data_IF_543326918809
#
_entry.id   IF_543326918809
#
_cell.length_a   1.000
_cell.length_b   1.000
_cell.length_c   1.000
_cell.angle_alpha   90.00
_cell.angle_beta   90.00
_cell.angle_gamma   90.00
#
_symmetry.space_group_name_H-M   'P 1'
#
loop_
_entity.id
_entity.type
_entity.pdbx_description
1 polymer ?
#
# COMPACT_ATOMS: atom_id res chain seq x y z
N UNK A 1 -13.82 -5.66 -10.02
CA UNK A 1 -15.03 -4.98 -9.10
C UNK A 1 -14.81 -5.64 -7.84
N UNK A 2 -15.01 -4.74 -7.19
CA UNK A 2 -15.40 -4.87 -5.29
C UNK A 2 -16.65 -4.60 -5.32
N UNK A 3 -17.07 -4.77 -5.60
CA UNK A 3 -19.08 -4.55 -4.96
C UNK A 3 -19.19 -4.72 -3.39
N UNK A 4 -18.44 -5.08 -2.58
CA UNK A 4 -18.53 -5.69 -1.31
C UNK A 4 -17.64 -5.13 -0.61
N UNK A 5 -18.34 -4.24 0.50
CA UNK A 5 -17.25 -3.45 1.16
C UNK A 5 -16.90 -5.06 2.11
N UNK A 6 -15.44 -4.19 3.17
CA UNK A 6 -14.82 -5.00 3.87
C UNK A 6 -15.71 -5.47 5.13
N UNK A 7 -15.80 -6.89 5.42
CA UNK A 7 -17.07 -7.15 6.72
C UNK A 7 -15.33 -7.26 7.63
N UNK A 8 -15.85 -6.47 8.87
CA UNK A 8 -15.09 -6.94 10.16
C UNK A 8 -15.53 -7.83 10.97
N UNK A 9 -15.06 -8.96 11.34
CA UNK A 9 -14.98 -9.86 12.11
C UNK A 9 -14.35 -10.18 12.75
N UNK A 10 -14.23 -9.64 14.22
CA UNK A 10 -13.26 -10.32 15.31
C UNK A 10 -13.74 -11.89 15.53
N UNK A 11 -12.68 -12.65 15.86
CA UNK A 11 -12.85 -14.13 16.52
C UNK A 11 -11.70 -14.10 17.42
N UNK A 12 -11.93 -13.90 18.69
CA UNK A 12 -10.85 -14.13 19.96
C UNK A 12 -9.97 -15.67 19.66
N UNK A 13 -10.69 -16.68 18.97
CA UNK A 13 -9.81 -18.03 18.65
C UNK A 13 -8.61 -17.70 17.62
N UNK A 14 -8.87 -16.61 16.70
CA UNK A 14 -7.38 -16.54 15.69
C UNK A 14 -6.24 -15.45 16.61
N UNK A 15 -5.72 -15.87 17.58
CA UNK A 15 -4.83 -15.55 18.75
C UNK A 15 -3.41 -15.31 17.67
N UNK A 16 -2.10 -14.70 17.81
CA UNK A 16 -1.22 -14.51 17.55
C UNK A 16 -0.27 -15.82 17.58
N UNK A 17 -0.41 -16.56 18.49
CA UNK A 17 0.27 -18.03 18.82
C UNK A 17 -0.14 -19.12 17.54
N UNK A 18 -1.85 -19.06 17.09
CA UNK A 18 -2.38 -19.73 16.56
C UNK A 18 -2.21 -19.35 14.95
N UNK A 19 -2.00 -18.09 14.88
CA UNK A 19 -1.91 -18.07 13.59
C UNK A 19 -0.72 -17.82 13.00
N UNK A 20 0.18 -17.89 13.73
CA UNK A 20 1.92 -17.98 13.57
C UNK A 20 1.93 -20.17 13.78
N UNK A 21 1.34 -20.68 14.51
CA UNK A 21 1.18 -22.05 14.59
C UNK A 21 0.63 -22.64 12.80
N UNK A 22 -0.28 -21.65 12.39
CA UNK A 22 -0.84 -21.80 10.96
C UNK A 22 0.40 -21.86 9.79
N UNK A 23 0.50 -20.28 9.59
CA UNK A 23 1.70 -19.93 9.05
C UNK A 23 2.78 -21.35 8.68
N UNK A 24 3.01 -22.11 9.75
CA UNK A 24 4.26 -23.28 10.15
C UNK A 24 3.29 -24.16 9.07
N UNK A 25 2.06 -24.81 9.44
CA UNK A 25 1.42 -25.81 9.16
C UNK A 25 1.57 -25.17 7.44
N UNK A 26 0.93 -24.41 7.03
CA UNK A 26 1.20 -24.08 5.53
C UNK A 26 2.50 -24.20 4.66
N UNK A 27 3.26 -23.25 5.76
CA UNK A 27 5.20 -23.47 5.21
C UNK A 27 5.67 -25.02 5.11
N UNK A 28 5.46 -25.63 6.23
CA UNK A 28 5.81 -27.37 5.68
C UNK A 28 5.30 -28.18 5.17
N UNK A 29 3.58 -27.73 5.39
CA UNK A 29 3.10 -28.64 4.08
C UNK A 29 3.39 -28.52 2.85
N UNK A 30 3.95 -27.23 2.16
CA UNK A 30 4.27 -27.13 0.84
C UNK A 30 6.07 -26.59 1.29
N UNK A 31 6.66 -27.65 1.86
CA UNK A 31 7.74 -27.11 2.30
C UNK A 31 8.97 -26.11 1.72
N UNK A 32 8.27 -24.89 2.03
CA UNK A 32 8.31 -23.38 2.54
C UNK A 32 9.19 -22.96 3.69
N UNK A 33 10.17 -22.31 2.97
CA UNK A 33 11.19 -21.16 4.12
C UNK A 33 10.92 -20.53 5.09
N UNK A 34 10.33 -20.83 6.40
CA UNK A 34 9.74 -20.01 7.55
C UNK A 34 10.04 -19.55 8.61
N UNK A 35 10.87 -18.78 8.94
CA UNK A 35 11.01 -18.42 10.48
C UNK A 35 10.73 -17.11 10.44
N UNK A 36 9.61 -16.67 11.30
CA UNK A 36 9.51 -15.35 11.67
C UNK A 36 10.60 -14.58 12.24
N UNK A 37 11.63 -14.76 12.90
CA UNK A 37 12.42 -14.48 14.12
C UNK A 37 13.40 -14.73 12.96
N UNK A 38 14.43 -14.58 12.83
CA UNK A 38 16.17 -14.89 11.68
C UNK A 38 15.62 -15.23 10.47
N UNK A 39 14.72 -15.97 9.95
CA UNK A 39 14.53 -16.26 8.17
C UNK A 39 13.77 -15.76 8.02
N UNK A 40 12.85 -16.20 6.78
CA UNK A 40 11.58 -15.43 5.72
C UNK A 40 10.49 -15.91 6.40
N UNK A 41 10.12 -14.17 6.98
CA UNK A 41 8.88 -13.95 7.67
C UNK A 41 7.75 -14.02 6.41
N UNK A 42 7.87 -14.25 5.31
CA UNK A 42 6.86 -14.40 4.50
C UNK A 42 6.25 -15.78 4.42
N UNK A 43 5.30 -15.94 3.60
CA UNK A 43 4.97 -17.39 3.13
C UNK A 43 3.87 -17.22 2.17
N UNK A 44 4.03 -17.65 1.02
CA UNK A 44 3.41 -17.91 0.28
C UNK A 44 3.12 -18.91 -0.72
N UNK A 45 1.76 -19.51 -0.67
CA UNK A 45 1.22 -20.63 -0.81
C UNK A 45 -0.12 -20.84 -1.93
N UNK A 46 -0.54 -21.64 -2.79
CA UNK A 46 -1.59 -22.01 -3.64
C UNK A 46 -1.82 -23.32 -2.44
N UNK A 47 -3.48 -22.79 -1.40
CA UNK A 47 -3.89 -23.90 -0.75
C UNK A 47 -4.97 -24.47 -1.46
N UNK A 48 -5.42 -25.88 -0.60
CA UNK A 48 -6.56 -26.54 -1.35
C UNK A 48 -7.95 -25.67 -1.89
N UNK A 49 -8.28 -25.88 -2.81
CA UNK A 49 -8.98 -24.87 -3.82
C UNK A 49 -8.76 -24.12 -4.59
N UNK A 50 -7.65 -24.22 -4.91
CA UNK A 50 -6.71 -23.37 -5.20
C UNK A 50 -7.02 -21.52 -5.08
N UNK A 51 -7.08 -21.72 -3.83
CA UNK A 51 -7.07 -20.02 -2.80
C UNK A 51 -5.10 -20.17 -2.93
N UNK A 52 -5.39 -18.77 -3.26
CA UNK A 52 -3.85 -18.13 -2.84
C UNK A 52 -3.84 -17.30 -1.49
N UNK A 53 -2.61 -17.84 -0.78
CA UNK A 53 -2.49 -17.25 0.47
C UNK A 53 -1.14 -16.73 0.42
N UNK A 54 -0.99 -15.74 1.56
CA UNK A 54 -0.20 -14.99 1.16
C UNK A 54 -0.13 -14.17 2.57
N UNK A 55 0.53 -14.23 3.34
CA UNK A 55 1.32 -14.32 4.84
C UNK A 55 2.63 -13.96 4.95
N UNK A 56 2.84 -12.89 6.71
CA UNK A 56 3.76 -11.98 6.93
C UNK A 56 3.53 -12.67 8.48
N UNK A 57 4.67 -12.86 9.27
CA UNK A 57 5.09 -12.98 10.69
C UNK A 57 6.09 -12.24 11.22
N UNK A 58 6.06 -11.46 12.17
CA UNK A 58 7.07 -11.58 13.08
C UNK A 58 7.83 -9.60 13.15
N UNK A 59 8.71 -9.30 13.44
CA UNK A 59 9.08 -7.79 13.40
C UNK A 59 8.68 -6.68 12.24
N UNK A 60 8.33 -7.23 11.05
CA UNK A 60 8.25 -6.43 10.48
C UNK A 60 6.27 -6.09 10.27
N UNK A 61 5.74 -6.75 10.69
CA UNK A 61 4.39 -6.35 11.25
C UNK A 61 3.99 -5.90 12.14
N UNK A 62 3.88 -4.77 12.89
CA UNK A 62 3.95 -4.04 13.98
C UNK A 62 2.48 -3.49 14.29
N UNK A 63 1.83 -3.73 14.89
CA UNK A 63 0.25 -3.38 14.98
C UNK A 63 0.28 -2.31 16.51
N UNK A 64 1.17 -2.68 17.13
CA UNK A 64 1.48 -2.08 18.28
C UNK A 64 2.90 -1.33 18.70
N UNK A 65 3.56 -0.52 18.75
CA UNK A 65 4.85 0.12 19.30
C UNK A 65 5.61 -0.67 20.10
N UNK A 66 4.91 -1.06 20.75
CA UNK A 66 5.43 -1.48 22.37
C UNK A 66 5.90 -2.96 22.16
N UNK A 67 5.19 -4.01 21.12
CA UNK A 67 5.45 -5.02 21.04
C UNK A 67 6.76 -5.55 20.21
N UNK A 68 7.79 -5.35 20.86
CA UNK A 68 8.83 -5.89 19.70
C UNK A 68 8.78 -6.76 19.27
N UNK A 69 8.04 -8.16 19.50
CA UNK A 69 7.97 -9.51 18.96
C UNK A 69 6.92 -9.51 17.69
N UNK A 70 6.35 -8.84 16.87
CA UNK A 70 6.17 -7.75 15.42
C UNK A 70 4.52 -8.64 15.78
N UNK A 71 3.88 -8.67 14.82
CA UNK A 71 2.65 -9.17 14.61
C UNK A 71 2.33 -10.33 13.20
N UNK A 72 0.83 -10.41 13.03
CA UNK A 72 0.91 -11.61 12.13
C UNK A 72 -0.04 -10.82 10.91
N UNK A 73 0.19 -10.75 9.99
CA UNK A 73 -1.27 -10.43 9.01
C UNK A 73 -1.19 -11.67 7.62
N UNK A 74 -2.18 -11.85 7.37
CA UNK A 74 -2.73 -12.47 5.95
C UNK A 74 -3.81 -12.47 5.18
N UNK A 75 -3.51 -12.89 3.78
CA UNK A 75 -4.66 -12.85 2.88
C UNK A 75 -5.11 -13.95 2.57
N UNK A 76 -6.15 -14.55 2.51
CA UNK A 76 -6.29 -15.79 1.51
C UNK A 76 -7.59 -14.90 0.77
N UNK A 77 -6.77 -15.12 -0.96
CA UNK A 77 -7.79 -14.94 -2.21
C UNK A 77 -8.37 -16.27 -2.63
N UNK A 78 -9.70 -16.37 -2.22
CA UNK A 78 -10.77 -17.17 -2.53
C UNK A 78 -10.85 -17.42 -3.89
N UNK A 79 -10.71 -18.28 -4.81
CA UNK A 79 -10.45 -19.07 -5.48
C UNK A 79 -12.09 -19.09 -6.32
N UNK A 80 -12.86 -18.37 -6.97
CA UNK A 80 -14.63 -18.92 -7.98
C UNK A 80 -13.84 -19.71 -9.07
N UNK A 81 -14.67 -20.88 -9.18
CA UNK A 81 -14.74 -21.44 -10.32
C UNK A 81 -15.80 -21.04 -10.93
N UNK A 82 -16.62 -20.41 -10.56
CA UNK A 82 -17.68 -19.73 -11.80
C UNK A 82 -17.26 -18.24 -12.16
N UNK A 83 -17.86 -18.27 -13.27
CA UNK A 83 -17.61 -16.98 -14.07
C UNK A 83 -19.14 -16.09 -13.31
N UNK A 84 -18.17 -15.14 -12.23
CA UNK A 84 -19.34 -14.07 -11.63
C UNK A 84 -19.57 -12.58 -12.66
N UNK A 85 -18.89 -12.60 -13.94
CA UNK A 85 -18.85 -11.48 -14.36
C UNK A 85 -19.13 -11.62 -16.04
N UNK A 86 -19.84 -11.07 -16.68
CA UNK A 86 -20.26 -11.22 -17.97
C UNK A 86 -19.11 -9.76 -18.53
N UNK A 87 -19.45 -9.55 -19.49
CA UNK A 87 -18.91 -8.32 -20.19
C UNK A 87 -19.44 -6.99 -19.97
N UNK A 88 -20.72 -7.52 -19.85
CA UNK A 88 -21.80 -6.28 -19.59
C UNK A 88 -21.23 -6.17 -18.19
N UNK A 89 -20.55 -6.11 -17.18
CA UNK A 89 -20.69 -6.16 -16.01
C UNK A 89 -19.22 -5.04 -15.74
N UNK A 90 -18.28 -5.01 -17.21
CA UNK A 90 -17.51 -4.35 -17.20
C UNK A 90 -17.86 -3.09 -18.31
N UNK A 91 -18.88 -2.46 -18.55
CA UNK A 91 -19.67 -1.64 -19.01
C UNK A 91 -19.36 -1.64 -20.70
N UNK A 92 -18.90 -3.30 -21.10
CA UNK A 92 -19.03 -3.92 -22.41
C UNK A 92 -20.43 -4.37 -22.88
N UNK A 93 -21.28 -3.42 -23.80
CA UNK A 93 -22.47 -3.83 -23.85
C UNK A 93 -22.39 -3.62 -25.11
N UNK A 94 -23.00 -3.94 -26.87
CA UNK A 94 -23.32 -3.97 -27.58
C UNK A 94 -24.13 -2.96 -27.79
N UNK A 95 -23.60 -1.84 -29.04
CA UNK A 95 -24.06 -0.24 -29.39
C UNK A 95 -24.06 0.53 -28.01
N UNK A 96 -23.85 0.38 -27.46
CA UNK A 96 -23.66 1.04 -25.86
C UNK A 96 -22.23 2.13 -25.87
N UNK A 97 -21.65 3.42 -25.57
CA UNK A 97 -20.53 3.55 -25.30
C UNK A 97 -20.40 3.13 -24.11
N UNK A 98 -19.14 3.16 -24.13
CA UNK A 98 -17.94 2.60 -23.09
C UNK A 98 -18.82 3.62 -21.42
N UNK A 99 -19.24 2.79 -19.93
CA UNK A 99 -19.24 3.89 -19.25
C UNK A 99 -18.09 3.88 -18.57
N UNK A 100 -18.14 5.42 -17.91
CA UNK A 100 -16.75 5.52 -17.39
C UNK A 100 -16.31 4.81 -16.30
N UNK A 101 -15.53 4.35 -15.78
CA UNK A 101 -15.47 3.40 -14.47
C UNK A 101 -15.13 4.27 -13.31
N UNK A 102 -14.94 5.39 -13.46
CA UNK A 102 -14.52 6.25 -12.49
C UNK A 102 -15.05 7.98 -12.67
N UNK A 103 -16.14 8.62 -12.67
CA UNK A 103 -17.35 9.68 -13.05
C UNK A 103 -15.95 10.81 -12.65
N UNK A 104 -15.81 10.92 -11.48
CA UNK A 104 -15.00 11.56 -10.35
C UNK A 104 -13.82 11.95 -10.99
N UNK A 105 -13.21 11.56 -12.40
CA UNK A 105 -11.61 11.99 -12.69
C UNK A 105 -12.27 12.99 -13.79
N UNK A 106 -12.93 13.36 -14.41
CA UNK A 106 -13.58 13.84 -15.43
C UNK A 106 -14.36 15.85 -14.61
N UNK A 107 -14.00 15.80 -12.91
CA UNK A 107 -14.48 16.80 -11.91
C UNK A 107 -13.55 17.77 -12.07
N UNK A 108 -13.33 18.89 -12.48
CA UNK A 108 -12.48 19.77 -13.10
C UNK A 108 -12.07 19.97 -11.60
N UNK A 109 -10.90 20.40 -11.15
CA UNK A 109 -10.16 20.80 -9.89
C UNK A 109 -11.15 21.98 -9.00
N UNK A 110 -11.48 22.08 -8.10
CA UNK A 110 -11.99 23.13 -7.40
C UNK A 110 -10.70 24.24 -7.37
N UNK A 111 -11.21 25.41 -7.47
CA UNK A 111 -10.26 26.51 -6.86
C UNK A 111 -9.74 26.68 -5.45
N UNK A 112 -10.78 26.54 -4.62
CA UNK A 112 -10.34 26.54 -3.32
C UNK A 112 -9.27 24.92 -2.67
N UNK A 113 -7.98 25.05 -2.54
CA UNK A 113 -7.34 24.40 -2.00
C UNK A 113 -7.79 23.20 -1.00
N UNK A 114 -8.50 23.37 -0.16
CA UNK A 114 -9.05 22.46 0.55
C UNK A 114 -9.95 20.99 0.02
N UNK A 115 -11.28 22.05 -1.07
CA UNK A 115 -12.27 21.25 -1.68
C UNK A 115 -11.07 20.47 -3.03
N UNK A 116 -10.55 21.24 -3.44
CA UNK A 116 -9.49 20.07 -4.24
C UNK A 116 -8.73 18.77 -3.53
N UNK A 117 -8.05 19.15 -2.52
CA UNK A 117 -7.62 18.11 -1.32
C UNK A 117 -8.59 16.54 -1.13
N UNK A 118 -9.55 16.79 -0.74
CA UNK A 118 -10.94 16.21 -0.67
C UNK A 118 -11.62 15.54 -1.98
N UNK A 119 -11.61 16.18 -3.42
CA UNK A 119 -12.19 15.90 -4.36
C UNK A 119 -10.52 14.44 -4.70
N UNK A 120 -9.41 14.99 -4.50
CA UNK A 120 -8.05 14.27 -5.21
C UNK A 120 -8.61 12.83 -4.15
N UNK A 121 -8.77 12.70 -3.12
CA UNK A 121 -8.82 11.59 -2.50
C UNK A 121 -10.04 10.92 -2.61
N UNK A 122 -11.06 11.40 -2.86
CA UNK A 122 -12.28 11.00 -3.54
C UNK A 122 -11.99 9.94 -4.95
N UNK A 123 -11.18 10.78 -5.49
CA UNK A 123 -10.89 10.03 -7.22
C UNK A 123 -9.53 8.85 -6.82
N UNK A 124 -8.87 8.54 -6.08
CA UNK A 124 -7.85 7.68 -5.54
C UNK A 124 -7.11 8.37 -6.13
N UNK A 125 -6.43 9.68 -6.28
CA UNK A 125 -5.05 10.32 -7.07
C UNK A 125 -3.98 10.07 -5.78
N UNK A 126 -2.93 9.89 -6.44
CA UNK A 126 -1.81 9.62 -5.46
C UNK A 126 -1.21 10.86 -4.61
N UNK A 127 -1.09 10.89 -3.29
CA UNK A 127 -0.50 12.04 -2.81
C UNK A 127 0.91 12.68 -1.79
N UNK A 128 0.94 13.25 -2.39
CA UNK A 128 2.75 13.50 -2.06
C UNK A 128 2.71 15.17 -0.97
N UNK A 129 3.14 14.74 0.45
CA UNK A 129 3.16 15.40 1.20
C UNK A 129 4.65 15.94 1.64
N UNK A 130 5.16 17.29 1.04
CA UNK A 130 6.69 17.52 0.96
C UNK A 130 6.35 18.72 1.73
N UNK A 131 7.95 18.82 2.29
CA UNK A 131 7.98 20.12 3.55
C UNK A 131 9.24 19.83 4.01
N UNK A 132 10.28 20.86 4.91
CA UNK A 132 11.83 20.70 5.48
C UNK A 132 11.44 19.75 6.36
N UNK A 133 12.30 19.40 7.14
CA UNK A 133 12.55 18.76 8.43
C UNK A 133 11.30 19.54 9.71
N UNK A 134 10.42 18.32 10.59
CA UNK A 134 9.72 19.09 11.43
C UNK A 134 8.83 20.29 11.33
N UNK A 135 8.45 20.18 9.57
CA UNK A 135 7.43 21.02 9.82
C UNK A 135 5.87 20.73 9.82
N UNK A 136 5.45 19.33 9.82
CA UNK A 136 4.57 18.56 10.19
C UNK A 136 4.23 17.69 9.60
N UNK A 137 4.91 17.15 8.26
CA UNK A 137 4.47 16.37 7.58
C UNK A 137 3.62 15.34 7.57
N UNK A 138 4.00 14.32 8.64
CA UNK A 138 3.86 12.76 9.31
C UNK A 138 2.71 13.28 10.11
N UNK A 139 2.36 14.59 10.70
CA UNK A 139 1.25 14.95 11.12
C UNK A 139 0.26 15.25 10.12
N UNK A 140 0.24 15.77 8.97
CA UNK A 140 -0.28 16.02 8.36
C UNK A 140 -0.94 14.99 7.36
N UNK A 141 -0.14 13.92 6.85
CA UNK A 141 -0.58 12.95 6.55
C UNK A 141 -1.05 12.02 7.70
N UNK A 142 -1.40 11.87 8.48
CA UNK A 142 -1.92 11.30 9.79
C UNK A 142 -3.28 11.84 9.85
N UNK A 143 -3.30 13.26 9.64
CA UNK A 143 -4.76 14.03 9.77
C UNK A 143 -5.87 13.53 8.15
N UNK A 144 -4.75 13.50 6.48
CA UNK A 144 -5.76 13.16 5.63
C UNK A 144 -5.77 11.31 6.00
N UNK A 145 -5.35 10.53 6.59
CA UNK A 145 -6.03 9.21 6.96
C UNK A 145 -7.08 8.93 7.61
N UNK A 146 -7.72 10.06 8.42
CA UNK A 146 -8.92 10.64 9.09
C UNK A 146 -10.51 10.81 7.38
N UNK A 147 -9.29 11.01 6.87
CA UNK A 147 -10.71 11.86 5.22
C UNK A 147 -10.60 10.48 4.67
N UNK A 148 -10.11 9.17 4.48
CA UNK A 148 -10.37 8.41 3.99
C UNK A 148 -11.29 7.69 4.14
N UNK A 149 -12.11 6.94 3.52
CA UNK A 149 -12.97 6.10 4.07
C UNK A 149 -12.83 4.44 5.16
N UNK A 150 -13.18 4.73 6.27
CA UNK A 150 -13.02 3.97 7.24
C UNK A 150 -13.28 2.73 7.23
N UNK A 151 -13.79 1.95 5.95
CA UNK A 151 -14.17 0.74 5.54
C UNK A 151 -13.16 0.23 4.67
N UNK A 152 -12.00 1.65 4.42
CA UNK A 152 -10.77 0.91 3.27
C UNK A 152 -9.74 -0.20 4.30
N UNK A 153 -9.55 -0.81 3.15
CA UNK A 153 -8.00 -1.31 3.79
C UNK A 153 -6.67 -0.88 3.38
N UNK A 154 -6.59 -0.03 4.53
CA UNK A 154 -4.73 0.34 4.50
C UNK A 154 -3.26 -0.93 5.25
N UNK A 155 -2.52 -0.27 3.69
CA UNK A 155 -0.96 -0.77 4.36
C UNK A 155 -0.32 0.12 4.23
N UNK A 156 0.52 -0.20 5.88
CA UNK A 156 1.08 0.98 5.76
C UNK A 156 2.59 0.71 5.38
N UNK A 157 3.79 1.43 4.97
CA UNK A 157 5.05 1.09 4.78
C UNK A 157 5.83 2.11 5.53
N UNK A 158 6.56 1.80 6.42
CA UNK A 158 7.18 2.90 7.51
C UNK A 158 8.99 2.01 8.09
N UNK A 159 9.68 2.97 7.74
CA UNK A 159 10.89 2.64 8.46
C UNK A 159 11.28 2.89 10.13
N UNK A 160 10.36 3.24 10.53
CA UNK A 160 9.64 3.56 12.02
C UNK A 160 7.88 3.71 12.24
N UNK A 161 7.75 3.22 12.90
CA UNK A 161 6.17 3.49 13.14
C UNK A 161 5.80 4.23 13.78
N UNK A 162 5.21 5.26 12.93
CA UNK A 162 4.58 6.20 13.54
C UNK A 162 2.85 6.81 12.94
N UNK A 163 2.79 6.30 11.78
CA UNK A 163 1.49 6.35 11.43
C UNK A 163 0.03 5.58 11.88
N UNK A 164 -1.01 6.68 12.49
CA UNK A 164 -1.82 7.03 13.36
C UNK A 164 -2.74 6.50 12.26
N UNK A 165 -3.16 5.09 12.14
CA UNK A 165 -3.93 4.53 10.72
C UNK A 165 -5.27 4.56 11.50
N UNK A 166 -6.57 5.13 11.57
CA UNK A 166 -7.63 4.69 12.28
C UNK A 166 -8.77 3.98 11.88
N UNK A 167 -8.40 3.42 10.81
CA UNK A 167 -9.32 1.97 9.92
C UNK A 167 -8.95 1.04 10.47
N UNK A 168 -9.87 0.04 10.72
CA UNK A 168 -9.76 -1.15 11.60
C UNK A 168 -9.05 -2.51 10.88
N UNK A 169 -9.34 -1.77 9.73
CA UNK A 169 -8.73 -2.92 8.33
C UNK A 169 -7.52 -2.26 8.05
N UNK A 170 -6.65 -2.86 8.76
CA UNK A 170 -5.33 -2.10 8.38
C UNK A 170 -4.03 -3.33 8.51
N UNK A 171 -2.97 -3.16 8.16
CA UNK A 171 -1.38 -3.69 8.30
C UNK A 171 -0.30 -2.68 8.27
N UNK A 172 0.58 -3.23 9.39
CA UNK A 172 1.71 -1.66 9.33
C UNK A 172 2.86 -2.84 9.23
N UNK A 173 3.51 -2.65 7.77
CA UNK A 173 4.87 -3.16 7.19
C UNK A 173 5.95 -2.36 8.09
N UNK A 174 6.97 -2.47 8.76
CA UNK A 174 7.90 -1.75 9.18
C UNK A 174 9.06 -2.75 8.69
N UNK A 175 9.90 -1.93 7.97
CA UNK A 175 11.37 -2.53 7.33
C UNK A 175 12.23 -1.22 7.66
N UNK A 176 12.55 -1.63 9.15
CA UNK A 176 13.93 -0.63 9.55
C UNK A 176 15.01 -0.47 8.55
N UNK A 177 15.66 0.76 8.30
CA UNK A 177 17.25 1.11 7.12
C UNK A 177 18.09 -0.40 7.76
N UNK A 178 18.29 -0.42 9.31
CA UNK A 178 19.36 -0.56 10.30
C UNK A 178 19.15 -2.62 10.26
N UNK A 179 17.97 -2.76 10.24
CA UNK A 179 17.86 -4.12 10.38
C UNK A 179 16.92 -4.81 9.08
N UNK A 180 17.57 -4.66 8.16
CA UNK A 180 17.32 -4.92 6.51
C UNK A 180 18.16 -6.63 6.74
N UNK A 181 17.53 -7.47 7.18
CA UNK A 181 18.30 -8.89 6.75
C UNK A 181 18.28 -9.15 5.25
N UNK A 182 18.95 -9.64 4.86
CA UNK A 182 18.61 -10.52 3.72
C UNK A 182 17.64 -10.89 3.05
N UNK A 183 16.97 -11.30 3.94
CA UNK A 183 15.42 -12.06 3.94
C UNK A 183 14.35 -11.62 3.77
N UNK A 184 14.52 -10.13 4.16
CA UNK A 184 13.00 -8.62 3.89
C UNK A 184 14.07 -7.59 3.29
N UNK A 185 13.75 -7.66 2.15
CA UNK A 185 13.64 -6.32 1.35
C UNK A 185 12.54 -5.84 0.91
N UNK A 186 12.21 -4.94 0.02
CA UNK A 186 11.68 -3.50 -0.63
C UNK A 186 10.87 -4.71 -1.88
N UNK A 187 11.61 -5.43 -2.58
CA UNK A 187 11.01 -6.03 -3.71
C UNK A 187 10.15 -7.22 -2.85
N UNK A 188 10.13 -7.81 -2.03
CA UNK A 188 9.38 -8.61 -1.20
C UNK A 188 8.38 -8.04 -0.59
N UNK A 189 8.32 -6.34 -0.07
CA UNK A 189 7.61 -6.10 0.52
C UNK A 189 6.49 -5.19 -0.59
N UNK A 190 6.43 -5.09 -2.08
CA UNK A 190 5.48 -4.54 -3.23
C UNK A 190 4.96 -5.91 -3.63
N UNK A 191 5.89 -7.33 -3.70
CA UNK A 191 5.09 -8.60 -3.67
C UNK A 191 3.97 -8.60 -2.69
N UNK A 192 4.19 -8.76 -1.56
CA UNK A 192 3.12 -8.97 -0.36
C UNK A 192 2.00 -7.81 -0.40
N UNK A 193 2.38 -6.47 -0.55
CA UNK A 193 1.34 -5.28 -0.59
C UNK A 193 0.21 -5.89 -1.77
N UNK A 194 0.55 -5.99 -2.86
CA UNK A 194 0.19 -6.29 -4.20
C UNK A 194 -0.89 -7.66 -3.84
N UNK A 195 -0.65 -8.40 -3.18
CA UNK A 195 -1.16 -9.74 -2.92
C UNK A 195 -2.01 -9.37 -1.76
N UNK A 196 -2.23 -8.94 -0.85
CA UNK A 196 -2.41 -8.09 0.21
C UNK A 196 -3.85 -7.51 -0.01
N UNK A 197 -3.91 -6.72 -1.23
CA UNK A 197 -5.45 -5.95 -1.90
C UNK A 197 -5.75 -4.72 -1.27
N UNK A 198 -4.70 -3.72 -1.17
CA UNK A 198 -4.94 -2.34 0.09
C UNK A 198 -6.41 -1.74 -1.11
N UNK A 199 -7.10 -1.14 -0.68
CA UNK A 199 -7.83 0.32 -1.22
C UNK A 199 -6.99 1.36 -1.22
N UNK A 200 -5.85 1.47 -0.01
CA UNK A 200 -4.67 2.68 0.16
C UNK A 200 -3.66 1.99 1.03
N UNK A 201 -2.47 2.28 0.18
CA UNK A 201 -1.06 2.07 0.25
C UNK A 201 -0.35 3.56 1.24
N UNK A 202 -0.05 3.64 2.19
CA UNK A 202 0.77 4.74 3.22
C UNK A 202 2.01 4.66 3.23
N UNK A 203 2.99 5.15 2.50
CA UNK A 203 4.72 5.34 2.69
C UNK A 203 4.59 6.28 4.13
N UNK A 204 5.47 5.98 5.11
CA UNK A 204 5.61 6.81 6.15
C UNK A 204 6.66 8.25 5.27
N UNK A 205 7.88 7.77 4.44
CA UNK A 205 8.39 8.46 4.26
C UNK A 205 9.49 8.17 3.12
N UNK A 206 9.14 8.90 1.72
CA UNK A 206 9.99 8.64 0.50
C UNK A 206 11.44 8.40 0.65
N UNK A 207 12.42 7.85 0.80
CA UNK A 207 13.82 7.44 1.13
C UNK A 207 14.27 7.00 0.29
N UNK A 208 15.99 6.95 -0.26
CA UNK A 208 16.44 6.43 -1.48
C UNK A 208 16.11 5.06 -1.44
N UNK A 209 16.22 4.51 -0.22
CA UNK A 209 15.95 2.90 -0.21
C UNK A 209 14.35 2.09 -1.07
N UNK A 210 13.44 3.10 -0.59
CA UNK A 210 12.03 2.47 -0.64
C UNK A 210 11.56 3.63 -2.09
N UNK A 211 12.30 4.64 -2.56
CA UNK A 211 11.31 5.21 -3.87
C UNK A 211 10.88 4.67 -4.88
N UNK A 212 11.88 3.50 -5.16
CA UNK A 212 11.59 2.85 -6.42
C UNK A 212 10.66 2.18 -5.87
N UNK A 213 10.21 1.04 -5.02
CA UNK A 213 9.60 0.42 -4.58
C UNK A 213 7.91 0.98 -4.39
N UNK A 214 7.84 2.32 -3.94
CA UNK A 214 7.03 2.98 -3.46
C UNK A 214 6.37 3.61 -5.43
N UNK A 215 7.13 3.83 -6.20
CA UNK A 215 7.15 4.20 -7.49
C UNK A 215 6.39 2.95 -8.07
N UNK A 216 6.65 1.72 -8.11
CA UNK A 216 6.05 1.06 -8.52
C UNK A 216 4.44 0.12 -8.00
N UNK A 217 4.43 0.70 -6.80
CA UNK A 217 3.22 0.20 -6.59
C UNK A 217 2.05 1.74 -6.70
N UNK A 218 2.47 2.82 -7.03
CA UNK A 218 1.92 3.77 -7.42
C UNK A 218 1.46 3.24 -8.91
N UNK A 219 2.26 2.70 -9.88
CA UNK A 219 1.91 1.91 -11.18
C UNK A 219 1.04 1.32 -10.96
N UNK A 220 0.79 0.08 -9.85
CA UNK A 220 0.21 -1.16 -9.95
C UNK A 220 -1.47 -1.39 -9.50
N UNK A 221 -1.95 0.04 -10.00
CA UNK A 221 -3.01 -0.06 -10.36
C UNK A 221 -4.10 0.61 -8.72
N UNK A 222 -3.19 0.52 -7.53
CA UNK A 222 -3.92 1.10 -6.27
C UNK A 222 -4.37 2.51 -6.65
N UNK A 223 -5.29 2.87 -5.93
CA UNK A 223 -5.77 4.05 -5.43
C UNK A 223 -5.21 4.95 -4.57
N UNK A 224 -5.12 5.98 -4.00
CA UNK A 224 -4.65 6.33 -3.23
C UNK A 224 -2.97 5.79 -1.91
N UNK A 225 -2.06 5.86 -3.44
CA UNK A 225 -0.96 5.57 -2.59
C UNK A 225 -0.05 7.34 -1.82
N UNK A 226 -0.51 7.30 -0.57
CA UNK A 226 -0.09 8.49 0.04
C UNK A 226 1.09 8.74 0.60
N UNK A 227 2.14 9.42 0.66
CA UNK A 227 3.44 9.49 1.35
C UNK A 227 4.30 10.87 1.55
N UNK A 228 5.20 10.92 2.56
CA UNK A 228 5.90 12.43 2.43
C UNK A 228 7.01 12.16 1.79
N UNK A 229 7.80 13.31 2.19
CA UNK A 229 9.19 13.64 1.24
C UNK A 229 9.55 15.01 1.77
N UNK A 230 11.10 14.48 1.90
CA UNK A 230 11.66 16.29 2.18
C UNK A 230 12.12 16.47 1.13
N UNK A 231 11.46 17.84 0.98
CA UNK A 231 11.55 19.05 -0.28
C UNK A 231 11.35 20.63 0.25
N UNK A 232 11.76 21.21 -0.51
CA UNK A 232 11.67 22.70 -0.06
C UNK A 232 10.41 23.63 -0.75
N UNK A 233 9.94 22.51 -1.79
CA UNK A 233 9.12 23.06 -2.84
C UNK A 233 7.93 22.02 -3.50
N UNK A 234 7.06 22.27 -4.24
CA UNK A 234 5.91 21.20 -4.88
C UNK A 234 7.38 20.62 -6.04
N UNK A 235 8.23 21.41 -6.63
CA UNK A 235 8.94 21.25 -7.92
C UNK A 235 10.29 20.40 -7.34
N UNK A 236 10.34 20.83 -6.36
CA UNK A 236 11.72 20.26 -5.64
C UNK A 236 11.60 18.40 -5.11
N UNK A 237 10.35 18.33 -4.93
CA UNK A 237 9.29 17.30 -4.62
C UNK A 237 9.77 15.95 -5.90
N UNK A 238 9.07 16.46 -6.69
CA UNK A 238 9.08 15.63 -7.97
C UNK A 238 10.50 15.54 -8.37
N UNK A 239 11.73 16.48 -8.10
CA UNK A 239 12.66 15.85 -8.57
C UNK A 239 13.57 14.81 -7.79
N UNK A 240 13.18 15.56 -6.59
CA UNK A 240 13.86 14.39 -5.64
C UNK A 240 13.44 12.87 -5.35
N UNK A 241 11.80 12.63 -5.77
CA UNK A 241 11.45 11.30 -5.99
C UNK A 241 12.08 10.70 -7.11
N UNK A 242 12.27 11.28 -8.34
CA UNK A 242 12.89 10.67 -9.59
C UNK A 242 14.42 10.57 -8.72
N UNK A 243 15.23 11.60 -8.51
CA UNK A 243 16.28 11.20 -8.43
C UNK A 243 16.91 10.01 -7.49
N UNK A 244 15.64 9.67 -6.39
CA UNK A 244 15.38 8.38 -5.36
C UNK A 244 15.30 7.43 -6.16
N UNK A 245 14.17 7.59 -7.39
CA UNK A 245 13.80 6.33 -8.24
C UNK A 245 14.99 5.58 -8.52
N UNK A 246 15.75 6.83 -9.40
CA UNK A 246 17.08 6.33 -10.57
C UNK A 246 18.03 6.20 -9.69
N UNK A 247 18.35 5.44 -8.13
CA UNK A 247 19.27 4.44 -7.86
C UNK A 247 18.93 3.30 -7.71
N UNK A 248 17.47 3.29 -7.88
CA UNK A 248 16.95 1.84 -8.01
C UNK A 248 17.12 1.57 -9.52
N UNK A 249 17.00 2.39 -10.14
CA UNK A 249 16.18 1.92 -11.90
C UNK A 249 17.22 3.35 -12.40
N UNK A 250 18.55 3.00 -12.72
CA UNK A 250 19.40 3.82 -13.33
C UNK A 250 18.85 4.11 -14.71
N UNK A 251 18.20 3.10 -15.67
CA UNK A 251 18.78 3.36 -16.94
C UNK A 251 16.82 4.18 -17.70
N UNK A 252 15.99 4.17 -16.50
CA UNK A 252 14.67 4.92 -16.51
C UNK A 252 14.83 6.90 -17.07
N UNK A 253 14.34 7.10 -17.93
CA UNK A 253 14.17 8.49 -18.61
C UNK A 253 14.20 9.59 -17.32
N UNK A 254 15.16 10.18 -16.85
CA UNK A 254 14.50 11.33 -15.81
C UNK A 254 13.52 12.09 -16.08
N UNK A 255 13.46 12.56 -17.51
CA UNK A 255 12.42 13.88 -17.73
C UNK A 255 10.95 13.14 -18.03
N UNK A 256 10.69 11.91 -19.02
CA UNK A 256 10.30 11.29 -18.44
C UNK A 256 9.27 10.68 -17.23
N UNK A 257 9.61 10.03 -16.33
CA UNK A 257 9.72 10.00 -14.93
C UNK A 257 9.31 11.13 -14.41
N UNK A 258 9.51 12.46 -14.67
CA UNK A 258 8.81 13.73 -14.21
C UNK A 258 7.55 14.06 -14.60
N UNK A 259 7.02 13.62 -15.96
CA UNK A 259 6.15 13.92 -16.72
C UNK A 259 4.96 13.02 -16.07
N UNK A 260 5.41 11.79 -16.02
CA UNK A 260 4.56 10.80 -15.65
C UNK A 260 4.02 10.83 -14.09
N UNK A 261 4.97 11.68 -13.01
CA UNK A 261 4.68 11.86 -11.87
C UNK A 261 3.46 13.00 -12.26
N UNK A 262 3.70 13.98 -12.55
CA UNK A 262 2.54 15.49 -12.70
C UNK A 262 1.43 14.44 -13.34
N UNK A 263 1.50 13.67 -13.96
CA UNK A 263 0.02 13.15 -14.28
C UNK A 263 -0.61 12.65 -13.22
N UNK A 264 0.42 11.77 -12.29
CA UNK A 264 -0.27 10.21 -11.45
C UNK A 264 -0.22 10.99 -10.35
N UNK A 265 0.60 12.31 -9.83
CA UNK A 265 0.70 12.74 -8.20
C UNK A 265 0.46 14.10 -8.50
N UNK A 266 -0.02 14.13 -7.15
CA UNK A 266 -0.41 15.82 -6.58
C UNK A 266 0.44 15.68 -5.19
N UNK A 267 1.00 16.94 -5.37
CA UNK A 267 2.03 17.32 -4.56
C UNK A 267 1.69 18.39 -3.16
N UNK A 268 1.41 18.54 -2.15
CA UNK A 268 0.96 19.36 -1.06
C UNK A 268 1.90 19.92 -0.47
N UNK A 269 2.81 20.96 -0.39
CA UNK A 269 3.97 21.48 0.30
C UNK A 269 3.00 22.39 1.57
N UNK A 270 4.09 21.82 2.81
CA UNK A 270 3.42 22.07 4.24
C UNK A 270 5.20 23.16 4.77
#
# INVERSE_FOLDING_TARGET
>A
IRDSPWVMYKDEKLSKEYLVDLLYIVANTYELPFDPVEGSPVVYATIPGEHRFSAIAGRNVMYDQDDLTGGVALTIRVHSHDVAFGLSDYGLTQGQALHKINPLKDIKDPEDPYERLLLSIKRGDHILVSGATSTGKTTFLNNLLKILDINKRIVTIEDTRELLVPHPNRVHLVLSRTEQTNEMDYAKIIDLVVRFTPDAIIGGEISTSNAGAIWELMGSGHDNCLATIHAESSEAAYKAFTDRILHTYPTIDRNKTIEEMHHKLRVVQI
#
